data_IF_932151487091
#
_entry.id   IF_932151487091
#
_cell.length_a   1.000
_cell.length_b   1.000
_cell.length_c   1.000
_cell.angle_alpha   90.00
_cell.angle_beta   90.00
_cell.angle_gamma   90.00
#
_symmetry.space_group_name_H-M   'P 1'
#
loop_
_entity.id
_entity.type
_entity.pdbx_description
1 polymer ?
#
# COMPACT_ATOMS: atom_id res chain seq x y z
N UNK A 1 4.74 9.65 6.78
CA UNK A 1 4.89 8.44 6.63
C UNK A 1 6.24 8.37 5.95
N UNK A 2 6.67 7.18 6.30
CA UNK A 2 8.12 6.10 6.06
C UNK A 2 8.19 5.32 5.67
N UNK A 3 9.23 4.69 4.75
CA UNK A 3 9.71 3.29 4.65
C UNK A 3 9.71 2.46 5.99
N UNK A 4 9.28 1.96 5.97
CA UNK A 4 8.97 0.54 7.18
C UNK A 4 7.85 0.87 8.24
N UNK A 5 7.43 2.09 8.00
CA UNK A 5 6.02 2.40 8.76
C UNK A 5 4.84 1.46 8.56
N UNK A 6 4.56 0.85 9.45
CA UNK A 6 3.11 0.20 9.50
C UNK A 6 1.94 0.94 8.97
N UNK A 7 1.26 0.56 7.97
CA UNK A 7 -0.08 1.04 7.71
C UNK A 7 -1.46 0.63 8.64
N UNK A 8 -2.21 1.40 9.03
CA UNK A 8 -3.10 0.78 9.51
C UNK A 8 -4.61 1.27 8.31
N UNK A 9 -5.01 0.07 8.04
CA UNK A 9 -6.12 0.14 7.03
C UNK A 9 -7.32 0.24 7.61
N UNK A 10 -7.69 1.77 7.41
CA UNK A 10 -8.85 1.90 8.03
C UNK A 10 -10.59 1.50 7.52
N UNK A 11 -11.42 1.72 8.41
CA UNK A 11 -12.64 0.78 8.11
C UNK A 11 -13.70 0.93 6.77
N UNK A 12 -13.17 2.36 5.72
CA UNK A 12 -13.45 2.13 4.80
C UNK A 12 -12.57 2.02 3.55
N UNK A 13 -11.52 1.08 3.29
CA UNK A 13 -11.16 0.64 2.09
C UNK A 13 -11.83 -0.53 1.73
N UNK A 14 -12.08 -0.62 0.41
CA UNK A 14 -13.26 -1.09 -0.63
C UNK A 14 -13.31 -2.81 -0.24
N UNK A 15 -14.34 -3.18 0.50
CA UNK A 15 -14.56 -4.41 0.82
C UNK A 15 -14.18 -5.90 -0.45
N UNK A 16 -13.80 -5.58 -1.67
CA UNK A 16 -13.57 -6.48 -2.60
C UNK A 16 -11.46 -6.60 -1.99
N UNK A 17 -11.06 -5.83 -1.05
CA UNK A 17 -9.70 -5.56 -1.04
C UNK A 17 -9.40 -5.24 0.38
N UNK A 18 -9.39 -6.58 0.92
CA UNK A 18 -8.49 -6.80 2.34
C UNK A 18 -7.36 -7.17 2.58
N UNK A 19 -6.26 -6.39 2.47
CA UNK A 19 -5.18 -7.24 2.41
C UNK A 19 -5.31 -7.58 4.72
N UNK A 20 -5.32 -8.82 4.60
CA UNK A 20 -5.53 -9.76 5.73
C UNK A 20 -3.93 -9.45 6.74
N UNK A 21 -3.93 -8.40 7.66
CA UNK A 21 -2.79 -8.53 8.67
C UNK A 21 -1.85 -6.95 8.62
N UNK A 22 -1.02 -7.06 8.92
CA UNK A 22 -0.05 -5.76 9.05
C UNK A 22 1.21 -5.63 7.65
N UNK A 23 -0.04 -4.02 7.00
CA UNK A 23 0.78 -3.84 6.04
C UNK A 23 2.23 -2.97 6.30
N UNK A 24 3.08 -3.16 5.76
CA UNK A 24 4.77 -2.44 6.04
C UNK A 24 5.04 -1.34 4.63
N UNK A 25 5.01 -0.30 4.61
CA UNK A 25 5.87 0.62 3.49
C UNK A 25 6.78 0.01 3.30
N UNK A 26 7.02 -0.16 2.05
CA UNK A 26 8.58 -0.43 1.71
C UNK A 26 9.02 0.34 0.36
N UNK A 27 8.32 1.10 0.02
CA UNK A 27 8.68 2.43 -1.14
C UNK A 27 7.73 3.30 -0.67
N UNK A 28 7.96 4.70 -1.07
CA UNK A 28 7.35 5.86 -1.44
C UNK A 28 7.90 6.71 -2.46
N UNK A 29 7.18 6.45 -3.37
CA UNK A 29 7.28 7.55 -4.92
C UNK A 29 6.37 8.69 -5.31
N UNK A 30 6.44 9.72 -5.24
CA UNK A 30 6.22 11.32 -5.31
C UNK A 30 6.32 11.49 -6.78
N UNK A 31 4.69 11.59 -7.25
CA UNK A 31 4.77 11.72 -8.98
C UNK A 31 5.17 13.08 -9.22
N UNK A 32 6.15 13.58 -10.25
CA UNK A 32 6.38 14.35 -10.22
C UNK A 32 5.88 15.74 -10.86
N UNK A 33 4.97 15.09 -11.61
CA UNK A 33 3.82 15.18 -12.66
C UNK A 33 2.82 16.07 -12.04
N UNK A 34 2.24 15.44 -11.26
CA UNK A 34 0.92 15.21 -10.27
C UNK A 34 1.18 15.68 -8.85
N UNK A 35 2.11 15.35 -8.17
CA UNK A 35 2.84 15.68 -6.68
C UNK A 35 1.43 14.63 -5.59
N UNK A 36 0.91 13.69 -6.24
CA UNK A 36 0.72 12.78 -5.68
C UNK A 36 1.61 11.67 -5.19
N UNK A 37 1.19 11.24 -3.68
CA UNK A 37 2.31 10.64 -3.11
C UNK A 37 1.57 9.14 -3.38
N UNK A 38 2.42 7.94 -4.10
CA UNK A 38 2.06 7.28 -3.97
C UNK A 38 3.13 5.44 -3.23
N UNK A 39 2.83 4.90 -2.28
CA UNK A 39 3.33 4.10 -1.58
C UNK A 39 3.23 2.67 -2.44
N UNK A 40 4.22 1.94 -1.74
CA UNK A 40 4.03 0.48 -1.83
C UNK A 40 4.53 -0.30 -0.73
N UNK A 41 3.40 -1.26 -0.10
CA UNK A 41 3.29 -1.79 0.66
C UNK A 41 3.43 -3.57 0.84
N UNK A 42 4.20 -3.79 1.95
CA UNK A 42 3.94 -5.33 1.63
C UNK A 42 2.83 -6.07 2.41
N UNK A 43 2.10 -7.08 2.26
CA UNK A 43 1.74 -7.69 4.06
C UNK A 43 2.33 -8.74 4.41
N UNK A 44 1.90 -9.22 5.65
CA UNK A 44 2.97 -10.89 6.49
C UNK A 44 2.96 -11.78 5.08
N UNK A 45 2.25 -12.32 4.31
CA UNK A 45 2.23 -13.15 3.19
C UNK A 45 3.23 -12.80 2.00
N UNK A 46 3.88 -11.54 1.90
CA UNK A 46 4.55 -11.46 1.04
C UNK A 46 4.20 -10.42 -0.27
N UNK A 47 2.91 -10.31 -0.14
CA UNK A 47 1.92 -9.67 -1.30
C UNK A 47 1.93 -8.06 -1.72
N UNK A 48 2.49 -7.80 -2.82
CA UNK A 48 3.19 -6.07 -2.85
C UNK A 48 1.66 -5.53 -3.57
N UNK A 49 1.55 -4.33 -2.78
CA UNK A 49 0.31 -3.42 -3.25
C UNK A 49 0.61 -2.01 -3.46
N UNK A 50 0.18 -1.36 -4.03
CA UNK A 50 0.37 0.63 -4.71
C UNK A 50 -1.04 1.01 -3.82
N UNK A 51 -0.70 1.82 -2.94
CA UNK A 51 -1.20 2.66 -2.42
C UNK A 51 -1.25 4.33 -3.02
N UNK A 52 -1.87 4.47 -3.56
CA UNK A 52 -2.48 5.84 -4.36
C UNK A 52 -4.03 6.27 -3.80
N UNK A 53 -3.68 7.84 -3.48
CA UNK A 53 -5.13 8.06 -3.57
C UNK A 53 -6.43 7.91 -2.67
N UNK A 54 -6.15 7.32 -1.73
CA UNK A 54 -7.15 6.42 -0.93
C UNK A 54 -7.61 5.04 -1.26
N UNK A 55 -6.42 4.57 -2.41
CA UNK A 55 -7.12 3.55 -3.23
C UNK A 55 -5.56 3.10 -2.96
N UNK A 56 -5.46 1.01 -2.36
CA UNK A 56 -4.41 0.44 -2.75
C UNK A 56 -4.78 -0.49 -4.27
N UNK A 57 -3.81 -0.72 -5.05
CA UNK A 57 -3.64 -1.79 -6.17
C UNK A 57 -2.47 -3.07 -6.19
N UNK A 58 -2.90 -4.07 -6.36
CA UNK A 58 -2.37 -5.45 -5.81
C UNK A 58 -1.52 -5.51 -7.27
N UNK A 59 -0.17 -5.41 -7.42
CA UNK A 59 0.65 -5.10 -8.18
C UNK A 59 1.96 -6.29 -8.70
N UNK A 60 1.00 -7.35 -7.87
CA UNK A 60 2.00 -8.74 -7.52
C UNK A 60 2.04 -9.18 -6.66
N UNK A 61 1.44 -10.50 -6.81
CA UNK A 61 1.41 -11.71 -5.76
C UNK A 61 2.81 -12.78 -6.12
N UNK A 62 3.63 -12.58 -4.83
CA UNK A 62 4.58 -13.87 -4.96
C UNK A 62 5.76 -13.16 -4.12
N UNK A 63 6.33 -13.74 -2.79
CA UNK A 63 7.35 -14.69 -3.37
C UNK A 63 7.17 -16.20 -3.83
#
# INVERSE_FOLDING_TARGET
MRVGDQVVIGPNINKDWNPNGKLTIINIQIGKRSGYEYITVVDESGNRFHGGDNCFKLIGSRV
#
